data_IF_181815302067
#
_entry.id   IF_181815302067
#
_cell.length_a   1.000
_cell.length_b   1.000
_cell.length_c   1.000
_cell.angle_alpha   90.00
_cell.angle_beta   90.00
_cell.angle_gamma   90.00
#
_symmetry.space_group_name_H-M   'P 1'
#
loop_
_entity.id
_entity.type
_entity.pdbx_description
1 polymer ?
#
# COMPACT_ATOMS: atom_id res chain seq x y z
N UNK A 1 -2.36 4.36 26.12
CA UNK A 1 -2.42 4.75 25.09
C UNK A 1 -2.34 6.06 24.74
N UNK A 2 -0.66 6.68 24.38
CA UNK A 2 -0.49 7.97 24.07
C UNK A 2 -0.55 7.45 22.38
N UNK A 3 -0.75 8.30 21.59
CA UNK A 3 -0.25 8.33 20.56
C UNK A 3 0.73 9.18 19.81
N UNK A 4 1.85 9.20 18.74
CA UNK A 4 2.81 9.99 18.49
C UNK A 4 2.14 11.13 17.79
N UNK A 5 0.80 11.22 17.66
CA UNK A 5 0.81 12.80 16.93
C UNK A 5 0.82 13.29 18.37
N UNK A 6 0.21 13.22 19.71
CA UNK A 6 -0.06 13.43 20.83
C UNK A 6 1.53 13.94 21.62
N UNK A 7 2.70 13.60 20.78
CA UNK A 7 4.03 13.96 21.27
C UNK A 7 4.25 14.82 19.90
N UNK A 8 3.88 14.75 19.14
CA UNK A 8 3.77 16.03 17.82
C UNK A 8 3.46 17.70 18.44
N UNK A 9 2.01 17.69 18.70
CA UNK A 9 1.27 18.96 19.05
C UNK A 9 2.13 18.86 20.54
N UNK A 10 2.30 18.28 21.53
CA UNK A 10 2.90 18.87 22.90
C UNK A 10 4.17 18.93 22.86
N UNK A 11 5.09 18.43 22.35
CA UNK A 11 6.39 18.27 22.19
C UNK A 11 7.07 19.09 20.96
N UNK A 12 6.87 18.40 19.83
CA UNK A 12 7.64 18.83 18.59
C UNK A 12 7.38 19.83 17.90
N UNK A 13 5.79 20.47 17.59
CA UNK A 13 5.88 21.71 17.34
C UNK A 13 5.57 22.72 17.89
N UNK A 14 5.66 22.76 19.35
CA UNK A 14 5.96 23.82 20.13
C UNK A 14 7.21 24.12 20.54
N UNK A 15 8.13 23.00 20.15
CA UNK A 15 10.04 23.47 19.92
C UNK A 15 10.25 24.06 18.50
N UNK A 16 9.55 23.63 17.57
CA UNK A 16 10.03 23.86 16.11
C UNK A 16 9.29 25.49 15.95
N UNK A 17 7.90 26.05 16.72
CA UNK A 17 7.70 27.17 16.32
C UNK A 17 8.45 28.27 17.31
N UNK A 18 8.86 27.65 18.09
CA UNK A 18 9.89 28.54 19.01
C UNK A 18 11.25 28.85 18.78
N UNK A 19 11.85 27.77 17.85
CA UNK A 19 13.20 27.51 17.58
C UNK A 19 12.92 29.04 16.15
N UNK A 20 11.96 28.86 15.65
CA UNK A 20 11.45 29.63 13.72
C UNK A 20 11.01 31.19 14.16
N UNK A 21 9.79 30.74 15.48
CA UNK A 21 10.18 32.53 16.06
C UNK A 21 11.47 32.83 16.50
N UNK A 22 12.36 32.51 16.51
CA UNK A 22 13.66 33.06 17.23
C UNK A 22 14.04 33.17 16.11
N UNK A 23 14.29 32.45 15.39
CA UNK A 23 14.59 33.06 13.46
C UNK A 23 14.96 33.85 12.81
N UNK A 24 12.88 34.03 12.93
CA UNK A 24 12.63 35.43 12.31
C UNK A 24 12.73 36.05 12.67
N UNK A 25 12.98 36.47 13.89
CA UNK A 25 12.86 37.64 14.96
C UNK A 25 14.85 37.92 14.76
N UNK A 26 15.59 37.05 14.98
CA UNK A 26 16.97 37.30 14.64
C UNK A 26 17.45 37.81 12.98
N UNK A 27 16.53 37.57 12.44
CA UNK A 27 16.08 38.03 10.73
C UNK A 27 15.39 39.84 10.56
N UNK A 28 14.94 40.51 12.09
CA UNK A 28 14.49 42.01 12.15
C UNK A 28 12.88 41.35 12.16
N UNK A 29 12.47 40.39 11.63
CA UNK A 29 10.86 40.58 11.64
C UNK A 29 10.17 41.41 13.42
N UNK A 30 9.31 41.81 13.59
CA UNK A 30 8.55 42.14 14.55
C UNK A 30 7.75 40.84 14.74
N UNK A 31 7.15 40.93 16.47
CA UNK A 31 6.12 39.86 16.79
C UNK A 31 4.87 39.70 16.35
N UNK A 32 4.84 40.82 15.73
CA UNK A 32 3.36 40.63 14.88
C UNK A 32 3.45 40.25 13.64
N UNK A 33 4.50 40.61 12.68
CA UNK A 33 4.71 39.63 11.78
C UNK A 33 5.31 38.21 11.69
N UNK A 34 5.80 37.61 12.23
CA UNK A 34 6.18 36.49 13.00
C UNK A 34 4.81 35.72 13.44
N UNK A 35 3.85 36.38 13.81
CA UNK A 35 2.55 35.86 14.44
C UNK A 35 1.61 35.51 13.21
N UNK A 36 1.78 36.70 11.57
CA UNK A 36 1.36 36.58 10.96
C UNK A 36 2.18 35.28 9.99
N UNK A 37 2.94 35.22 10.08
CA UNK A 37 3.85 34.19 9.28
C UNK A 37 3.27 32.80 9.59
N UNK A 38 3.83 32.54 11.23
CA UNK A 38 3.31 31.44 11.50
C UNK A 38 2.25 31.14 12.23
N UNK A 39 0.75 31.88 11.48
CA UNK A 39 -0.40 31.81 11.29
C UNK A 39 -1.08 31.66 13.04
N UNK A 40 -0.11 32.13 14.12
CA UNK A 40 -0.56 32.34 15.55
C UNK A 40 -0.87 33.35 16.12
N UNK A 41 -0.97 33.66 17.33
CA UNK A 41 -1.39 34.95 17.83
C UNK A 41 -0.03 35.64 18.35
N UNK A 42 -0.42 36.95 18.65
CA UNK A 42 1.07 37.14 19.00
C UNK A 42 1.88 37.57 20.39
N UNK A 43 0.16 37.03 20.89
CA UNK A 43 0.59 36.52 22.68
C UNK A 43 1.39 35.05 22.74
N UNK A 44 1.36 34.19 21.55
CA UNK A 44 2.03 33.03 21.63
C UNK A 44 3.02 33.13 21.00
N UNK A 45 3.41 34.17 20.03
CA UNK A 45 4.81 34.36 19.78
C UNK A 45 5.77 35.30 21.03
N UNK A 46 4.81 35.87 21.92
CA UNK A 46 5.85 36.49 23.28
C UNK A 46 6.25 35.16 24.14
N UNK A 47 4.88 34.62 24.21
CA UNK A 47 5.42 33.07 25.36
C UNK A 47 7.00 32.34 24.44
N UNK A 48 7.18 31.67 23.39
CA UNK A 48 7.79 31.43 22.74
C UNK A 48 9.55 33.01 22.88
N UNK A 49 9.10 33.52 23.01
CA UNK A 49 10.47 34.43 22.90
C UNK A 49 10.87 34.82 24.47
N UNK A 50 9.99 33.71 25.34
CA UNK A 50 10.30 34.45 26.81
C UNK A 50 10.58 33.06 27.26
N UNK A 51 10.65 31.80 26.60
CA UNK A 51 10.73 30.57 27.11
C UNK A 51 9.47 30.16 27.79
N UNK A 52 8.81 30.83 27.69
CA UNK A 52 7.44 30.44 28.44
C UNK A 52 6.69 28.98 28.05
N UNK A 53 7.40 28.65 26.81
CA UNK A 53 6.71 27.34 26.37
C UNK A 53 7.42 25.96 26.82
N UNK A 54 7.37 25.29 27.17
CA UNK A 54 8.01 23.94 27.21
C UNK A 54 8.57 23.38 25.41
N UNK A 55 9.57 23.25 25.62
CA UNK A 55 10.38 22.66 24.27
C UNK A 55 11.21 21.04 25.18
N UNK A 56 11.10 20.45 23.89
CA UNK A 56 12.31 19.24 23.66
C UNK A 56 13.85 19.16 23.33
N UNK A 57 14.73 19.52 24.51
CA UNK A 57 15.85 19.43 24.16
C UNK A 57 16.31 18.50 22.92
N UNK A 58 15.98 17.04 22.94
CA UNK A 58 16.21 16.42 22.03
C UNK A 58 15.87 16.83 20.53
N UNK A 59 14.52 17.56 19.98
CA UNK A 59 14.43 17.42 19.50
C UNK A 59 15.31 19.42 18.99
N UNK A 60 15.20 20.04 19.79
CA UNK A 60 15.80 21.48 19.48
C UNK A 60 17.55 20.54 19.13
N UNK A 61 18.21 19.79 19.19
CA UNK A 61 19.17 19.33 19.01
C UNK A 61 19.58 18.83 17.83
N UNK A 62 18.44 18.23 16.72
CA UNK A 62 18.42 17.24 15.50
C UNK A 62 18.77 18.43 14.80
N UNK A 63 19.73 17.72 13.80
CA UNK A 63 20.37 18.41 12.91
C UNK A 63 19.75 19.04 11.63
N UNK A 64 18.25 17.62 11.50
CA UNK A 64 17.61 18.18 10.23
C UNK A 64 16.62 19.14 10.80
N UNK A 65 15.92 19.39 12.00
CA UNK A 65 15.07 20.27 12.62
C UNK A 65 15.93 21.88 12.67
N UNK A 66 17.41 22.11 12.82
CA UNK A 66 17.91 22.73 12.92
C UNK A 66 18.34 23.64 11.17
N UNK A 67 18.45 22.67 10.87
CA UNK A 67 18.68 22.88 9.04
C UNK A 67 17.07 23.03 8.67
N UNK A 68 16.23 22.56 8.91
CA UNK A 68 15.07 23.12 8.25
C UNK A 68 14.49 24.61 9.18
N UNK A 69 15.09 25.06 10.58
CA UNK A 69 14.56 25.74 11.16
C UNK A 69 14.97 27.27 10.33
N UNK A 70 16.54 27.07 9.96
CA UNK A 70 17.63 28.01 9.58
C UNK A 70 16.66 28.23 8.11
N UNK A 71 16.75 27.39 7.16
CA UNK A 71 16.10 27.37 5.68
C UNK A 71 14.91 27.84 5.65
N UNK A 72 13.45 27.46 5.97
CA UNK A 72 12.16 28.14 6.57
C UNK A 72 12.86 29.51 7.48
N UNK A 73 13.25 29.94 8.23
CA UNK A 73 13.29 31.25 8.36
C UNK A 73 13.94 32.11 7.38
N UNK A 74 14.96 32.03 6.70
CA UNK A 74 15.46 32.59 6.10
C UNK A 74 14.27 33.04 4.38
N UNK A 75 13.57 31.64 4.15
CA UNK A 75 13.03 31.56 2.97
C UNK A 75 11.67 32.31 3.13
N UNK A 76 10.92 32.64 4.69
CA UNK A 76 9.83 33.09 5.38
C UNK A 76 9.93 34.74 5.68
N UNK A 77 11.70 35.21 5.71
CA UNK A 77 11.49 36.58 6.34
C UNK A 77 11.92 37.13 4.70
N UNK A 78 12.75 36.94 4.08
CA UNK A 78 12.60 37.13 1.95
C UNK A 78 11.35 36.97 1.50
N UNK A 79 9.96 35.99 2.30
CA UNK A 79 9.10 36.03 1.07
C UNK A 79 9.36 34.89 0.22
N UNK A 80 10.17 34.41 0.25
CA UNK A 80 10.69 33.27 -1.26
C UNK A 80 9.97 31.80 -0.81
N UNK A 81 9.46 31.64 0.50
CA UNK A 81 8.60 30.39 1.34
C UNK A 81 7.62 30.74 1.55
N UNK A 82 6.53 30.47 0.87
CA UNK A 82 4.81 30.58 1.70
C UNK A 82 4.44 29.94 2.80
N UNK A 83 4.22 30.61 3.82
CA UNK A 83 3.60 29.44 4.99
C UNK A 83 2.98 28.02 4.79
N UNK A 84 2.25 28.04 3.85
CA UNK A 84 2.02 26.68 2.81
C UNK A 84 3.02 26.11 2.88
N UNK A 85 3.77 26.32 1.92
CA UNK A 85 5.26 25.06 1.79
C UNK A 85 6.13 25.22 3.09
N UNK A 86 6.02 26.15 4.33
CA UNK A 86 7.21 25.73 5.14
C UNK A 86 5.54 24.94 5.90
N UNK A 87 4.62 24.46 6.14
CA UNK A 87 4.26 23.49 6.77
C UNK A 87 4.17 22.42 6.50
N UNK A 88 3.79 22.51 4.45
CA UNK A 88 4.62 21.00 4.11
C UNK A 88 6.19 20.93 3.90
N UNK A 89 7.07 21.22 4.25
CA UNK A 89 8.10 20.97 4.90
C UNK A 89 8.44 20.40 6.53
N UNK A 90 7.45 21.03 7.18
CA UNK A 90 7.73 20.60 8.15
C UNK A 90 6.75 19.32 8.61
N UNK A 91 5.89 18.83 7.97
CA UNK A 91 4.96 17.85 7.61
C UNK A 91 5.75 16.58 7.00
N UNK A 92 6.84 17.02 6.02
CA UNK A 92 7.77 16.02 5.44
C UNK A 92 8.79 15.68 6.88
N UNK A 93 9.46 16.24 7.46
CA UNK A 93 10.31 16.23 8.62
C UNK A 93 9.64 15.50 9.67
N UNK A 94 8.10 15.72 9.70
CA UNK A 94 7.80 14.94 11.30
C UNK A 94 7.24 13.28 10.48
N UNK A 95 7.19 13.01 9.65
CA UNK A 95 7.15 11.65 8.67
C UNK A 95 8.07 11.29 8.57
N UNK A 96 9.54 11.69 8.49
CA UNK A 96 10.88 11.08 8.08
C UNK A 96 11.18 10.83 9.83
N UNK A 97 11.10 11.65 10.71
CA UNK A 97 11.66 11.46 12.33
C UNK A 97 10.48 10.72 13.27
N UNK A 98 9.16 10.07 12.46
CA UNK A 98 8.28 8.89 12.97
C UNK A 98 8.75 7.67 12.43
N UNK A 99 9.92 7.87 11.53
CA UNK A 99 10.51 6.45 10.87
C UNK A 99 10.63 5.54 11.76
N UNK A 100 10.32 4.22 12.36
CA UNK A 100 10.81 3.24 13.19
C UNK A 100 12.25 3.60 13.45
N UNK A 101 13.28 3.63 14.96
CA UNK A 101 14.32 4.11 15.45
C UNK A 101 14.74 5.39 15.22
N UNK A 102 13.63 6.57 14.71
CA UNK A 102 14.20 7.62 14.74
C UNK A 102 13.67 8.33 15.89
N UNK A 103 13.83 9.73 15.81
CA UNK A 103 13.34 10.87 16.91
C UNK A 103 12.13 10.50 17.64
N UNK A 104 11.19 10.71 17.10
CA UNK A 104 9.86 10.59 16.96
C UNK A 104 9.23 9.41 17.49
N UNK A 105 9.64 8.83 16.86
CA UNK A 105 9.30 7.04 17.07
C UNK A 105 10.56 7.02 18.55
N UNK A 106 11.85 7.03 18.65
CA UNK A 106 12.10 6.77 19.91
C UNK A 106 11.56 7.41 21.29
N UNK A 107 10.80 8.60 20.95
CA UNK A 107 10.22 9.69 22.01
C UNK A 107 8.91 8.67 22.58
N UNK A 108 7.96 8.21 21.44
CA UNK A 108 6.82 7.77 21.47
C UNK A 108 7.29 6.34 22.06
N UNK A 109 8.16 5.27 21.81
CA UNK A 109 8.84 4.06 22.84
C UNK A 109 8.96 4.36 24.36
N UNK A 110 9.49 5.53 24.37
CA UNK A 110 9.85 5.68 26.00
C UNK A 110 8.62 6.00 26.26
N UNK A 111 7.62 6.65 26.10
CA UNK A 111 5.92 7.64 26.25
C UNK A 111 5.41 6.11 26.52
N UNK A 112 5.43 5.27 25.54
CA UNK A 112 4.68 4.14 25.97
C UNK A 112 5.37 2.71 25.63
N UNK A 113 5.94 2.22 26.77
CA UNK A 113 7.09 1.33 26.94
C UNK A 113 6.27 -0.28 26.29
N UNK A 114 5.16 -0.52 26.39
CA UNK A 114 4.76 -1.68 25.76
C UNK A 114 4.85 -1.59 24.14
N UNK A 115 5.38 -0.64 23.47
CA UNK A 115 5.61 -0.65 22.46
C UNK A 115 7.36 -1.66 22.17
N UNK A 116 7.89 -0.98 22.89
CA UNK A 116 9.07 -1.73 23.14
C UNK A 116 9.19 -2.62 22.85
N UNK A 117 8.21 -3.38 23.45
CA UNK A 117 8.13 -5.62 23.66
C UNK A 117 8.40 -5.99 22.45
N UNK A 118 7.88 -5.00 21.25
CA UNK A 118 7.03 -5.82 19.97
C UNK A 118 8.35 -5.66 18.94
N UNK A 119 9.57 -4.91 19.25
CA UNK A 119 11.09 -4.69 18.46
C UNK A 119 10.37 -4.09 17.90
N UNK A 120 12.07 -3.82 17.09
CA UNK A 120 11.62 -2.70 15.46
C UNK A 120 11.47 -2.98 14.55
N UNK A 121 10.34 -3.93 14.42
CA UNK A 121 9.41 -5.01 13.59
C UNK A 121 7.65 -4.19 13.78
N UNK A 122 8.10 -3.46 14.88
CA UNK A 122 6.64 -3.10 15.32
C UNK A 122 6.85 -1.70 15.10
N UNK A 123 6.79 -1.45 13.27
CA UNK A 123 6.29 -0.12 12.52
C UNK A 123 4.87 0.66 12.71
N UNK A 124 4.86 1.23 14.38
CA UNK A 124 3.41 1.64 14.25
C UNK A 124 3.52 3.29 13.58
N UNK A 125 4.54 3.76 13.21
CA UNK A 125 4.77 5.19 12.56
C UNK A 125 5.17 5.40 10.93
N UNK A 126 5.17 4.18 10.44
CA UNK A 126 5.86 4.05 8.73
C UNK A 126 4.33 4.70 7.87
N UNK A 127 3.37 5.50 7.80
CA UNK A 127 2.13 6.06 6.91
C UNK A 127 2.67 5.70 5.65
N UNK A 128 3.85 4.81 5.09
CA UNK A 128 4.00 4.71 3.69
C UNK A 128 5.07 3.12 3.22
N UNK A 129 4.57 2.15 3.58
CA UNK A 129 4.67 1.18 2.70
C UNK A 129 3.76 0.12 2.72
N UNK A 130 4.20 -0.94 3.79
CA UNK A 130 3.88 -2.55 3.53
C UNK A 130 2.09 -1.88 4.25
N UNK A 131 2.08 -1.95 5.71
CA UNK A 131 0.52 -2.36 5.67
C UNK A 131 -0.24 -1.79 5.69
N UNK A 132 -0.41 -0.96 4.98
CA UNK A 132 -1.65 -0.03 4.53
C UNK A 132 -1.83 -1.11 3.57
N UNK A 133 -0.76 -0.79 2.25
CA UNK A 133 -0.90 -1.58 1.26
C UNK A 133 -1.14 -2.81 1.22
N UNK A 134 -0.62 -3.99 1.98
CA UNK A 134 -1.12 -5.33 2.40
C UNK A 134 -2.59 -4.83 2.77
N UNK A 135 -3.08 -4.41 3.23
CA UNK A 135 -4.35 -4.39 4.21
C UNK A 135 -5.26 -3.55 2.54
N UNK A 136 -5.26 -2.92 1.90
CA UNK A 136 -5.66 -2.82 0.80
C UNK A 136 -5.76 -4.00 -0.41
N UNK A 137 -4.60 -4.58 -0.59
CA UNK A 137 -4.84 -6.17 -1.73
C UNK A 137 -5.89 -6.79 -0.52
N UNK A 138 -5.54 -7.06 0.43
CA UNK A 138 -6.55 -8.14 1.70
C UNK A 138 -7.91 -7.54 1.73
N UNK A 139 -8.36 -6.24 1.52
CA UNK A 139 -9.12 -5.57 1.71
C UNK A 139 -10.41 -6.10 0.53
N UNK A 140 -9.37 -5.84 -1.02
CA UNK A 140 -9.99 -6.10 -2.49
C UNK A 140 -10.32 -7.48 -2.33
N UNK A 141 -9.09 -8.30 -1.84
CA UNK A 141 -9.57 -9.58 -1.96
C UNK A 141 -10.91 -9.91 -1.10
N UNK A 142 -10.82 -9.81 0.31
CA UNK A 142 -12.35 -10.15 0.30
C UNK A 142 -13.30 -9.63 -0.09
N UNK A 143 -13.17 -8.21 -0.93
CA UNK A 143 -14.61 -7.92 -1.82
C UNK A 143 -14.44 -8.64 -3.13
N UNK A 144 -13.54 -9.06 -4.11
CA UNK A 144 -13.69 -10.20 -4.80
C UNK A 144 -14.29 -11.62 -4.61
N UNK A 145 -13.48 -11.35 -3.01
CA UNK A 145 -14.76 -12.96 -2.87
C UNK A 145 -16.01 -12.99 -2.17
N UNK A 146 -16.45 -11.86 -1.77
CA UNK A 146 -17.72 -11.48 -1.50
C UNK A 146 -18.75 -11.12 -2.53
N UNK A 147 -17.56 -11.15 -3.76
CA UNK A 147 -18.55 -10.71 -5.00
C UNK A 147 -18.76 -12.38 -5.49
N UNK A 148 -17.81 -13.18 -6.01
CA UNK A 148 -17.55 -14.96 -6.44
C UNK A 148 -18.37 -15.51 -5.28
N UNK A 149 -18.52 -15.53 -4.34
CA UNK A 149 -19.53 -16.17 -3.05
C UNK A 149 -21.09 -15.54 -3.49
N UNK A 150 -21.60 -14.49 -4.02
CA UNK A 150 -22.51 -14.11 -4.06
C UNK A 150 -22.72 -14.26 -5.56
N UNK A 151 -21.96 -15.00 -6.56
CA UNK A 151 -22.18 -15.05 -7.90
C UNK A 151 -23.24 -16.23 -8.07
N UNK A 152 -24.21 -16.41 -8.12
CA UNK A 152 -25.07 -17.97 -8.54
C UNK A 152 -24.29 -18.45 -9.68
N UNK A 153 -23.70 -19.45 -9.61
CA UNK A 153 -23.24 -20.02 -10.94
C UNK A 153 -22.00 -20.07 -10.48
N UNK A 154 -21.27 -19.18 -9.95
CA UNK A 154 -19.47 -19.42 -9.86
C UNK A 154 -19.04 -21.01 -9.50
N UNK A 155 -19.76 -21.92 -8.70
CA UNK A 155 -18.97 -22.79 -8.44
C UNK A 155 -19.10 -23.40 -9.73
N UNK A 156 -19.99 -23.47 -10.89
CA UNK A 156 -19.55 -24.32 -11.94
C UNK A 156 -18.25 -23.85 -13.11
N UNK A 157 -17.66 -22.76 -12.76
CA UNK A 157 -16.54 -22.42 -12.82
C UNK A 157 -15.37 -22.68 -12.03
N UNK A 158 -15.62 -23.59 -11.17
CA UNK A 158 -14.15 -23.79 -10.33
C UNK A 158 -14.23 -25.66 -10.90
N UNK A 159 -12.44 -25.29 -10.84
CA UNK A 159 -11.93 -26.52 -11.41
C UNK A 159 -12.05 -27.64 -10.44
N UNK A 160 -10.95 -28.44 -10.94
CA UNK A 160 -11.03 -30.04 -9.76
C UNK A 160 -10.12 -29.45 -8.86
N UNK A 161 -8.98 -28.86 -9.09
CA UNK A 161 -7.83 -28.36 -8.28
C UNK A 161 -8.27 -27.33 -7.63
N UNK A 162 -9.52 -26.60 -7.79
CA UNK A 162 -10.33 -25.51 -7.35
C UNK A 162 -9.30 -23.67 -7.82
N UNK A 163 -10.08 -22.98 -7.53
CA UNK A 163 -10.10 -21.84 -7.99
C UNK A 163 -9.02 -21.34 -7.09
N UNK A 164 -8.36 -19.95 -7.10
CA UNK A 164 -7.38 -19.36 -6.11
C UNK A 164 -7.88 -17.75 -6.49
N UNK A 165 -7.98 -17.13 -5.83
CA UNK A 165 -8.41 -15.15 -6.13
C UNK A 165 -7.15 -14.97 -5.58
N UNK A 166 -6.13 -14.00 -6.27
CA UNK A 166 -5.08 -13.51 -5.60
C UNK A 166 -4.73 -12.04 -6.37
N UNK A 167 -4.15 -11.37 -5.64
CA UNK A 167 -3.78 -10.10 -5.78
C UNK A 167 -2.47 -9.48 -4.66
N UNK A 168 -1.46 -9.07 -5.64
CA UNK A 168 -0.08 -8.41 -5.32
C UNK A 168 -0.27 -6.75 -5.11
N UNK A 169 1.11 -6.70 -4.22
CA UNK A 169 1.26 -5.37 -3.87
C UNK A 169 1.71 -4.92 -5.48
N UNK A 170 1.85 -3.61 -5.48
CA UNK A 170 2.25 -2.73 -6.96
C UNK A 170 3.40 -3.04 -7.06
N UNK A 171 4.55 -3.10 -6.14
CA UNK A 171 6.04 -3.35 -6.26
C UNK A 171 6.35 -5.16 -6.09
N UNK A 172 4.73 -5.70 -6.52
CA UNK A 172 5.65 -6.89 -5.93
C UNK A 172 6.64 -7.85 -7.24
N UNK A 173 7.39 -8.76 -6.49
CA UNK A 173 8.49 -9.26 -6.95
C UNK A 173 8.23 -10.94 -6.55
N UNK A 174 7.86 -11.34 -5.95
CA UNK A 174 8.27 -12.61 -5.43
C UNK A 174 6.39 -13.00 -4.78
N UNK A 175 6.38 -14.57 -4.78
CA UNK A 175 4.90 -14.58 -3.61
C UNK A 175 4.97 -14.33 -2.70
N UNK A 176 5.73 -13.89 -1.82
CA UNK A 176 5.39 -13.41 -0.81
C UNK A 176 4.89 -12.27 -0.46
N UNK A 177 5.04 -11.18 -1.67
CA UNK A 177 4.00 -9.93 -2.22
C UNK A 177 2.83 -9.96 -2.80
N UNK A 178 2.17 -11.31 -3.08
CA UNK A 178 1.12 -12.14 -3.16
C UNK A 178 -0.05 -12.68 -2.50
N UNK A 179 -1.14 -12.05 -1.95
CA UNK A 179 -2.15 -12.55 -1.16
C UNK A 179 -2.88 -13.33 -2.08
N UNK A 180 -3.55 -14.73 -1.68
CA UNK A 180 -4.85 -15.41 -2.42
C UNK A 180 -5.35 -15.70 -0.86
N UNK A 181 -6.65 -16.77 -1.39
CA UNK A 181 -6.98 -17.85 -0.28
C UNK A 181 -6.19 -18.98 -0.03
N UNK A 182 -6.13 -19.34 1.14
CA UNK A 182 -5.12 -20.60 2.01
C UNK A 182 -6.26 -21.69 1.46
N UNK A 183 -5.76 -22.77 1.13
CA UNK A 183 -6.82 -23.57 0.67
C UNK A 183 -7.45 -23.94 -0.38
N UNK A 184 -7.11 -22.66 -1.17
CA UNK A 184 -8.22 -22.60 -2.31
C UNK A 184 -9.70 -22.49 -2.10
N UNK A 185 -10.60 -22.10 -3.48
CA UNK A 185 -12.16 -21.93 -3.48
C UNK A 185 -12.40 -23.12 -4.35
N UNK A 186 -13.79 -24.04 -3.11
CA UNK A 186 -14.34 -25.32 -4.05
C UNK A 186 -15.44 -25.28 -3.78
N UNK A 187 -16.10 -25.98 -4.74
CA UNK A 187 -17.06 -26.16 -5.17
C UNK A 187 -17.88 -27.25 -3.55
N UNK A 188 -19.06 -26.82 -2.87
CA UNK A 188 -19.33 -27.64 -1.81
C UNK A 188 -20.70 -27.64 -2.24
N UNK A 189 -21.09 -28.81 -2.54
CA UNK A 189 -22.67 -29.04 -2.98
C UNK A 189 -23.35 -27.49 -3.87
N UNK A 190 -22.67 -27.30 -4.78
CA UNK A 190 -23.26 -26.07 -5.70
C UNK A 190 -23.22 -24.96 -5.36
N UNK A 191 -21.86 -24.54 -4.32
CA UNK A 191 -21.39 -23.29 -3.90
C UNK A 191 -20.14 -23.57 -3.56
N UNK A 192 -19.23 -22.31 -4.31
CA UNK A 192 -18.13 -21.61 -3.78
C UNK A 192 -18.29 -21.63 -2.06
N UNK A 193 -17.01 -21.90 -1.54
CA UNK A 193 -17.05 -22.75 -0.32
C UNK A 193 -15.32 -21.99 -0.23
N UNK A 194 -14.93 -20.95 0.57
CA UNK A 194 -13.70 -20.32 0.96
C UNK A 194 -13.45 -20.51 2.32
N UNK A 195 -12.14 -21.22 2.82
CA UNK A 195 -12.03 -22.05 3.96
C UNK A 195 -11.45 -21.46 4.84
N UNK A 196 -10.93 -20.17 4.86
CA UNK A 196 -10.45 -19.42 5.63
C UNK A 196 -10.23 -18.04 4.87
N UNK A 197 -9.99 -16.79 5.54
CA UNK A 197 -9.59 -15.70 5.02
C UNK A 197 -8.05 -15.09 3.80
N UNK A 198 -7.98 -14.38 3.04
CA UNK A 198 -7.05 -14.12 2.34
C UNK A 198 -5.48 -14.08 3.07
N UNK A 199 -4.44 -14.86 2.94
CA UNK A 199 -3.20 -14.14 3.45
C UNK A 199 -1.80 -14.18 2.50
N UNK A 200 -1.04 -13.63 2.63
CA UNK A 200 0.30 -13.06 1.65
C UNK A 200 0.68 -14.70 1.74
N UNK A 201 1.74 -15.31 0.60
CA UNK A 201 2.58 -16.03 0.41
C UNK A 201 1.74 -17.39 -0.11
N UNK A 202 0.54 -17.55 0.10
CA UNK A 202 -0.33 -18.91 0.35
C UNK A 202 -0.59 -19.81 -1.33
N UNK A 203 -0.56 -18.82 -2.23
CA UNK A 203 -0.48 -19.50 -3.58
C UNK A 203 0.75 -18.96 -4.35
N UNK A 204 1.06 -20.31 -5.06
CA UNK A 204 2.56 -20.42 -5.48
C UNK A 204 1.90 -20.17 -7.13
N UNK A 205 0.54 -21.05 -7.36
CA UNK A 205 0.93 -21.54 -8.64
C UNK A 205 0.45 -19.86 -9.67
N UNK A 206 -1.22 -19.50 -9.17
CA UNK A 206 -1.64 -18.36 -9.48
C UNK A 206 -1.04 -17.47 -9.44
N UNK A 207 0.32 -17.25 -8.06
CA UNK A 207 0.96 -15.76 -7.86
C UNK A 207 2.24 -16.14 -8.99
N UNK A 208 2.34 -17.30 -9.66
CA UNK A 208 3.57 -17.49 -10.81
C UNK A 208 3.22 -17.15 -11.78
N UNK A 209 1.61 -17.13 -12.27
CA UNK A 209 1.13 -16.76 -13.59
C UNK A 209 1.45 -15.10 -13.69
N UNK A 210 0.42 -14.60 -12.38
CA UNK A 210 0.30 -13.25 -12.51
C UNK A 210 2.28 -12.49 -12.26
N UNK A 211 2.83 -12.88 -11.52
CA UNK A 211 4.02 -12.55 -11.77
C UNK A 211 4.84 -12.51 -12.93
N UNK A 212 4.70 -13.12 -13.15
CA UNK A 212 5.48 -13.70 -15.06
C UNK A 212 4.91 -12.45 -16.00
N UNK A 213 3.48 -12.70 -16.02
CA UNK A 213 2.90 -11.62 -16.57
C UNK A 213 3.30 -10.12 -16.91
N UNK A 214 3.47 -9.63 -15.13
CA UNK A 214 3.44 -8.72 -15.04
C UNK A 214 5.43 -8.44 -15.17
N UNK A 215 5.96 -9.34 -15.03
CA UNK A 215 7.72 -8.95 -15.50
C UNK A 215 7.70 -8.68 -16.77
N UNK A 216 6.95 -9.02 -17.96
CA UNK A 216 6.55 -9.08 -19.07
C UNK A 216 5.83 -8.19 -19.83
N UNK A 217 5.22 -7.20 -18.37
CA UNK A 217 4.96 -5.41 -19.03
C UNK A 217 3.33 -5.63 -18.96
N UNK A 218 2.70 -6.64 -17.83
CA UNK A 218 1.06 -7.35 -18.23
C UNK A 218 0.93 -5.90 -16.96
N UNK A 219 -0.01 -4.87 -16.62
CA UNK A 219 -0.19 -3.80 -15.82
C UNK A 219 -1.26 -4.79 -14.57
N UNK A 220 -1.55 -5.48 -14.64
CA UNK A 220 -2.84 -6.64 -13.63
C UNK A 220 -1.85 -6.90 -12.33
N UNK A 221 -2.56 -6.58 -11.10
CA UNK A 221 -2.20 -6.65 -9.98
C UNK A 221 -3.48 -7.58 -9.44
N UNK A 222 -4.25 -8.30 -10.28
CA UNK A 222 -4.85 -9.66 -9.58
C UNK A 222 -4.70 -10.52 -10.88
N UNK A 223 -5.36 -11.61 -10.53
CA UNK A 223 -5.39 -12.68 -10.87
C UNK A 223 -6.67 -13.88 -10.40
N UNK A 224 -7.72 -14.77 -11.02
CA UNK A 224 -7.81 -15.91 -10.46
C UNK A 224 -8.17 -16.97 -11.45
N UNK A 225 -7.84 -18.19 -11.11
CA UNK A 225 -7.77 -19.15 -12.45
C UNK A 225 -9.20 -19.65 -12.40
N UNK A 226 -10.10 -20.34 -13.29
CA UNK A 226 -11.64 -20.51 -13.19
C UNK A 226 -11.32 -22.26 -14.47
N UNK A 227 -11.91 -23.06 -14.65
CA UNK A 227 -12.08 -24.20 -15.31
C UNK A 227 -11.83 -23.88 -16.62
N UNK A 228 -10.82 -24.26 -17.43
CA UNK A 228 -11.13 -24.30 -19.02
C UNK A 228 -12.23 -25.02 -19.61
N UNK A 229 -13.10 -24.20 -20.40
CA UNK A 229 -14.02 -24.62 -21.36
C UNK A 229 -13.94 -23.20 -22.64
N UNK A 230 -14.12 -24.29 -23.73
CA UNK A 230 -14.05 -23.18 -24.94
C UNK A 230 -14.80 -22.49 -25.20
N UNK A 231 -16.76 -22.76 -24.52
CA UNK A 231 -17.29 -21.48 -24.71
C UNK A 231 -17.54 -20.25 -23.71
N UNK A 232 -16.50 -20.35 -22.44
CA UNK A 232 -16.26 -19.96 -21.50
C UNK A 232 -14.98 -19.02 -22.07
N UNK A 233 -14.36 -19.62 -22.44
CA UNK A 233 -12.79 -18.91 -23.55
C UNK A 233 -13.45 -17.73 -24.67
N UNK A 234 -14.94 -18.00 -25.32
CA UNK A 234 -15.35 -17.69 -26.59
C UNK A 234 -16.13 -16.25 -25.79
N UNK A 235 -17.14 -16.48 -24.94
CA UNK A 235 -17.35 -15.67 -24.10
C UNK A 235 -16.77 -14.45 -23.91
N UNK A 236 -15.52 -14.90 -23.11
CA UNK A 236 -14.62 -13.83 -22.67
C UNK A 236 -13.75 -12.96 -23.80
N UNK A 237 -13.61 -13.44 -25.29
CA UNK A 237 -13.44 -12.78 -26.23
C UNK A 237 -14.42 -12.25 -26.93
N UNK A 238 -15.95 -12.09 -26.65
CA UNK A 238 -16.94 -11.70 -26.62
C UNK A 238 -17.10 -10.20 -26.20
N UNK A 239 -16.31 -10.82 -25.02
CA UNK A 239 -16.48 -9.60 -23.79
C UNK A 239 -15.46 -8.71 -24.30
N UNK A 240 -14.42 -8.78 -25.10
CA UNK A 240 -13.29 -8.11 -25.52
C UNK A 240 -12.16 -8.31 -24.48
N UNK A 241 -11.88 -9.40 -24.35
CA UNK A 241 -10.77 -9.63 -23.45
C UNK A 241 -9.78 -10.43 -24.40
N UNK A 242 -8.46 -10.50 -24.58
CA UNK A 242 -7.51 -10.48 -25.51
C UNK A 242 -6.97 -11.53 -24.35
N UNK A 243 -6.94 -12.76 -25.70
CA UNK A 243 -6.77 -14.41 -24.73
C UNK A 243 -5.18 -14.85 -25.75
N UNK A 244 -4.40 -15.62 -24.77
CA UNK A 244 -3.19 -15.91 -25.24
C UNK A 244 -2.96 -17.59 -24.57
N UNK A 245 -2.53 -18.32 -25.47
CA UNK A 245 -2.35 -19.52 -24.80
C UNK A 245 -0.85 -19.46 -24.48
N UNK A 246 -0.50 -21.06 -23.58
CA UNK A 246 0.97 -20.72 -22.89
C UNK A 246 0.85 -22.27 -22.92
N UNK A 247 2.01 -23.21 -22.87
CA UNK A 247 2.46 -23.97 -22.54
C UNK A 247 3.08 -24.34 -21.52
N UNK A 248 1.96 -25.59 -20.27
CA UNK A 248 1.85 -25.88 -18.61
C UNK A 248 2.39 -26.79 -18.67
N UNK A 249 2.98 -27.63 -20.02
CA UNK A 249 4.60 -28.79 -19.63
C UNK A 249 5.78 -28.18 -19.28
N UNK A 250 6.04 -26.87 -19.69
CA UNK A 250 7.78 -26.43 -19.70
C UNK A 250 7.50 -25.51 -18.61
N UNK A 251 8.78 -24.84 -18.08
CA UNK A 251 8.79 -23.95 -17.52
C UNK A 251 7.33 -22.64 -16.95
N UNK A 252 6.14 -23.03 -16.21
CA UNK A 252 5.50 -21.83 -16.49
C UNK A 252 5.48 -20.65 -16.56
N UNK A 253 6.92 -19.51 -15.79
CA UNK A 253 7.22 -18.90 -15.71
C UNK A 253 7.63 -18.13 -17.28
N UNK A 254 8.23 -18.94 -17.97
CA UNK A 254 8.33 -18.63 -19.36
C UNK A 254 7.35 -18.80 -20.37
N UNK A 255 6.81 -19.67 -20.05
CA UNK A 255 5.61 -20.05 -21.11
C UNK A 255 4.74 -18.53 -21.37
N UNK A 256 4.51 -18.15 -19.82
CA UNK A 256 3.38 -17.23 -19.72
C UNK A 256 4.04 -15.64 -20.04
N UNK A 257 5.80 -15.56 -20.01
CA UNK A 257 6.42 -14.57 -20.07
C UNK A 257 6.18 -14.67 -21.76
N UNK A 258 6.53 -15.58 -22.88
CA UNK A 258 6.49 -15.74 -24.19
C UNK A 258 5.03 -15.49 -24.59
N UNK A 259 3.87 -15.68 -24.18
CA UNK A 259 2.33 -15.29 -24.52
C UNK A 259 2.57 -14.17 -24.05
N UNK A 260 2.98 -13.46 -23.16
CA UNK A 260 2.52 -11.92 -22.92
C UNK A 260 3.58 -11.09 -23.86
N UNK A 261 4.53 -11.53 -24.30
CA UNK A 261 5.70 -11.13 -25.27
C UNK A 261 5.08 -11.14 -26.64
N UNK A 262 4.46 -11.89 -27.29
CA UNK A 262 3.50 -12.30 -28.05
C UNK A 262 1.82 -11.54 -28.51
N UNK A 263 1.96 -11.56 -26.96
CA UNK A 263 0.36 -11.25 -26.79
C UNK A 263 0.28 -9.75 -25.71
N UNK A 264 0.89 -8.94 -25.87
CA UNK A 264 1.11 -7.63 -24.81
C UNK A 264 -0.08 -7.30 -24.12
N UNK A 265 -1.22 -7.15 -24.63
CA UNK A 265 -2.24 -6.83 -23.96
C UNK A 265 -3.82 -7.57 -23.63
N UNK A 266 -3.07 -8.94 -23.32
CA UNK A 266 -3.79 -10.18 -22.86
C UNK A 266 -4.12 -9.91 -21.37
N UNK A 267 -5.45 -9.86 -21.24
CA UNK A 267 -6.36 -10.19 -20.17
C UNK A 267 -6.65 -11.59 -19.65
N UNK A 268 -6.56 -12.96 -20.62
CA UNK A 268 -6.72 -13.77 -20.38
C UNK A 268 -5.65 -14.40 -20.59
N UNK A 269 -5.11 -15.46 -19.81
CA UNK A 269 -3.97 -16.82 -19.97
C UNK A 269 -4.76 -18.03 -19.99
N UNK A 270 -4.60 -18.76 -20.89
CA UNK A 270 -4.87 -20.06 -21.04
C UNK A 270 -3.67 -21.34 -21.26
N UNK A 271 -4.02 -22.61 -21.01
CA UNK A 271 -3.75 -23.63 -21.33
C UNK A 271 -4.55 -24.89 -21.05
N UNK A 272 -4.69 -25.82 -22.05
CA UNK A 272 -5.70 -26.85 -23.09
C UNK A 272 -5.18 -28.18 -22.25
N UNK A 273 -4.32 -28.10 -20.95
CA UNK A 273 -3.95 -29.14 -20.64
C UNK A 273 -3.27 -30.57 -21.08
N UNK A 274 -2.73 -31.31 -19.89
CA UNK A 274 -1.82 -32.55 -20.30
C UNK A 274 -1.96 -33.25 -19.72
N UNK A 275 -1.26 -34.83 -19.55
CA UNK A 275 -1.11 -36.24 -19.18
C UNK A 275 -0.91 -35.39 -17.63
N UNK A 276 -1.95 -35.41 -16.56
CA UNK A 276 -1.88 -34.90 -15.42
C UNK A 276 -2.20 -33.63 -15.37
N UNK A 277 -2.51 -32.69 -15.77
CA UNK A 277 -2.77 -31.58 -15.95
C UNK A 277 -3.83 -30.91 -16.51
N UNK A 278 -4.79 -30.38 -15.23
CA UNK A 278 -6.14 -30.12 -15.62
C UNK A 278 -5.98 -28.45 -16.21
N UNK A 279 -6.89 -28.65 -17.85
CA UNK A 279 -6.72 -27.43 -18.43
C UNK A 279 -7.61 -26.01 -17.56
N UNK A 280 -7.14 -25.14 -17.86
CA UNK A 280 -7.31 -23.89 -16.96
C UNK A 280 -7.19 -22.68 -17.82
N UNK A 281 -8.47 -21.23 -17.41
CA UNK A 281 -8.08 -20.35 -17.79
C UNK A 281 -8.17 -19.18 -16.35
N UNK A 282 -6.94 -18.45 -16.54
CA UNK A 282 -6.39 -17.44 -15.87
C UNK A 282 -7.17 -15.98 -16.17
N UNK A 283 -7.79 -15.10 -15.46
CA UNK A 283 -8.20 -13.81 -15.86
C UNK A 283 -6.94 -13.01 -15.51
N UNK A 284 -6.55 -12.04 -15.72
CA UNK A 284 -5.71 -10.95 -15.37
C UNK A 284 -6.47 -9.82 -15.13
N UNK A 285 -6.30 -9.19 -14.12
CA UNK A 285 -7.15 -7.68 -14.01
C UNK A 285 -6.42 -7.05 -12.76
N UNK A 286 -6.77 -5.76 -12.93
CA UNK A 286 -5.98 -4.40 -12.03
C UNK A 286 -6.31 -4.70 -10.73
N UNK A 287 -7.55 -5.32 -9.97
CA UNK A 287 -7.86 -5.40 -9.08
C UNK A 287 -8.30 -6.70 -8.55
N UNK A 288 -8.82 -7.02 -7.71
CA UNK A 288 -9.72 -8.53 -6.99
C UNK A 288 -11.34 -8.22 -7.20
N UNK A 289 -11.21 -7.11 -7.69
CA UNK A 289 -12.98 -6.88 -7.84
C UNK A 289 -13.40 -6.63 -9.05
N UNK A 290 -12.14 -5.85 -10.12
CA UNK A 290 -12.58 -6.25 -11.26
C UNK A 290 -12.81 -7.58 -11.81
N UNK A 291 -11.38 -8.52 -11.59
CA UNK A 291 -11.31 -9.66 -11.95
C UNK A 291 -12.68 -10.45 -11.57
N UNK A 292 -13.23 -10.57 -10.21
CA UNK A 292 -14.02 -10.99 -9.70
C UNK A 292 -15.38 -10.88 -10.52
N UNK A 293 -15.75 -9.33 -11.03
CA UNK A 293 -17.02 -8.94 -11.63
C UNK A 293 -16.59 -9.33 -13.13
N UNK A 294 -15.87 -9.82 -13.53
CA UNK A 294 -15.35 -10.51 -15.08
C UNK A 294 -15.95 -11.77 -14.91
N UNK A 295 -15.33 -12.54 -13.96
CA UNK A 295 -16.07 -13.65 -13.87
C UNK A 295 -17.50 -14.13 -13.56
N UNK A 296 -17.97 -12.82 -12.71
CA UNK A 296 -19.80 -12.71 -12.42
C UNK A 296 -20.46 -12.13 -14.02
N UNK A 297 -19.89 -11.81 -15.11
CA UNK A 297 -20.39 -11.93 -16.29
C UNK A 297 -20.69 -13.29 -16.94
N UNK A 298 -19.82 -13.61 -16.97
CA UNK A 298 -19.68 -15.46 -17.26
C UNK A 298 -21.02 -16.18 -16.91
N UNK A 299 -21.99 -15.54 -16.00
CA UNK A 299 -23.83 -16.40 -15.36
C UNK A 299 -24.34 -15.97 -15.90
#
# INVERSE_FOLDING_TARGET
MQFVEELVVDEFLPTVRSLLAGELRDRGLTQSEVATVLGISQSAVSKYAHGDVATNDRIAADERVDSLVDELGAGLAAGDITPVQALIEIEILIRELETGGDLLAQLHEEAVPELADHGSSFRVHDPENDRRTSERVLSSLRRGLRILENASGFAGLIPAVGSNLVACTPDASNIDDVAGVPGRIFDVKGKATVPADPEFGVSEHVATVLLSARRHGATAEAAINVRYDADVLAELEEQGHETAEFDESDDVGSSVGAAIDDHPDATVLYQTGGPGIEPLIYLLGPDAEAVADDVRSLL
#
